data_IF_850092734892
#
_entry.id   IF_850092734892
#
_cell.length_a   1.000
_cell.length_b   1.000
_cell.length_c   1.000
_cell.angle_alpha   90.00
_cell.angle_beta   90.00
_cell.angle_gamma   90.00
#
_symmetry.space_group_name_H-M   'P 1'
#
loop_
_entity.id
_entity.type
_entity.pdbx_description
1 polymer ?
#
# COMPACT_ATOMS: atom_id res chain seq x y z
N UNK A 1 -38.34 28.35 -32.63
CA UNK A 1 -38.30 27.44 -33.89
C UNK A 1 -37.07 27.51 -34.60
N UNK A 2 -36.09 26.49 -34.42
CA UNK A 2 -36.11 24.97 -34.63
C UNK A 2 -35.46 24.38 -34.12
N UNK A 3 -36.08 22.65 -32.44
CA UNK A 3 -36.08 21.65 -33.07
C UNK A 3 -34.59 21.11 -32.92
N UNK A 4 -33.92 20.20 -32.71
CA UNK A 4 -33.80 18.73 -31.92
C UNK A 4 -32.99 18.74 -32.35
N UNK A 5 -33.14 17.39 -30.95
CA UNK A 5 -32.13 16.07 -30.98
C UNK A 5 -31.70 15.92 -29.59
N UNK A 6 -32.49 15.26 -29.23
CA UNK A 6 -31.84 14.02 -27.65
C UNK A 6 -31.31 13.01 -27.53
N UNK A 7 -30.28 12.65 -26.35
CA UNK A 7 -29.10 12.00 -26.54
C UNK A 7 -29.21 10.44 -26.22
N UNK A 8 -28.55 9.31 -26.84
CA UNK A 8 -27.99 8.12 -26.27
C UNK A 8 -26.57 7.57 -25.75
N UNK A 9 -26.03 7.22 -25.04
CA UNK A 9 -27.09 6.50 -23.52
C UNK A 9 -25.85 6.20 -22.80
N UNK A 10 -26.85 5.30 -21.51
CA UNK A 10 -25.88 5.01 -20.59
C UNK A 10 -26.57 3.04 -20.71
N UNK A 11 -25.64 2.52 -20.77
CA UNK A 11 -25.22 1.22 -20.27
C UNK A 11 -24.22 0.21 -19.48
N UNK A 12 -24.03 -0.50 -18.84
CA UNK A 12 -22.90 -1.15 -17.91
C UNK A 12 -22.17 -0.89 -17.38
N UNK A 13 -22.45 -0.21 -15.75
CA UNK A 13 -22.25 -1.66 -14.95
C UNK A 13 -21.29 -3.23 -15.03
N UNK A 14 -20.67 -3.57 -14.68
CA UNK A 14 -19.86 -4.40 -13.86
C UNK A 14 -18.61 -5.11 -14.27
N UNK A 15 -17.88 -5.83 -13.84
CA UNK A 15 -17.11 -6.65 -13.86
C UNK A 15 -16.03 -6.64 -13.08
N UNK A 16 -15.75 -6.90 -11.29
CA UNK A 16 -15.35 -7.47 -10.65
C UNK A 16 -13.89 -8.16 -11.16
N UNK A 17 -13.28 -8.48 -9.91
CA UNK A 17 -11.69 -8.83 -9.57
C UNK A 17 -11.47 -9.93 -9.92
N UNK A 18 -10.44 -10.35 -10.73
CA UNK A 18 -10.16 -11.55 -11.18
C UNK A 18 -10.10 -12.41 -10.06
N UNK A 19 -10.48 -13.86 -9.43
CA UNK A 19 -10.68 -14.61 -8.77
C UNK A 19 -9.46 -15.62 -9.37
N UNK A 20 -8.33 -16.14 -8.73
CA UNK A 20 -7.17 -17.16 -8.66
C UNK A 20 -8.52 -18.13 -9.38
N UNK A 21 -8.41 -18.38 -10.65
CA UNK A 21 -8.72 -19.92 -10.18
C UNK A 21 -7.70 -21.03 -10.08
N UNK A 22 -8.17 -22.15 -9.48
CA UNK A 22 -7.46 -23.24 -9.41
C UNK A 22 -6.91 -24.02 -10.52
N UNK A 23 -6.02 -24.25 -11.46
CA UNK A 23 -5.60 -24.84 -12.53
C UNK A 23 -6.25 -26.19 -12.00
N UNK A 24 -7.38 -26.71 -12.70
CA UNK A 24 -7.68 -28.24 -13.28
C UNK A 24 -6.78 -29.15 -13.66
N UNK A 25 -6.15 -30.01 -13.18
CA UNK A 25 -5.80 -31.32 -14.05
C UNK A 25 -5.79 -31.74 -15.18
N UNK A 26 -5.10 -32.21 -16.01
CA UNK A 26 -5.89 -32.73 -17.97
C UNK A 26 -6.95 -34.04 -17.16
N UNK A 27 -7.45 -34.32 -17.75
CA UNK A 27 -8.16 -35.33 -17.93
C UNK A 27 -7.65 -36.61 -17.95
N UNK A 28 -7.35 -37.39 -17.39
CA UNK A 28 -7.14 -39.56 -17.83
C UNK A 28 -8.11 -39.91 -18.63
N UNK A 29 -7.67 -40.93 -19.33
CA UNK A 29 -8.75 -41.51 -20.41
C UNK A 29 -9.41 -42.21 -19.70
N UNK A 30 -10.78 -42.85 -20.20
CA UNK A 30 -12.04 -43.50 -19.69
C UNK A 30 -11.35 -44.76 -20.19
N UNK A 31 -10.59 -45.59 -19.30
CA UNK A 31 -10.34 -46.92 -20.03
C UNK A 31 -11.64 -47.89 -19.77
N UNK A 32 -12.04 -48.55 -20.21
CA UNK A 32 -13.38 -49.50 -20.38
C UNK A 32 -12.94 -50.70 -19.23
N UNK A 33 -13.50 -50.90 -17.93
CA UNK A 33 -13.17 -51.82 -17.10
C UNK A 33 -14.22 -52.89 -17.00
N UNK A 34 -14.11 -54.69 -17.05
CA UNK A 34 -14.68 -55.53 -17.04
C UNK A 34 -15.67 -55.75 -15.99
N UNK A 35 -16.74 -56.13 -16.20
CA UNK A 35 -17.79 -56.82 -15.00
C UNK A 35 -16.73 -57.69 -14.06
N UNK A 36 -16.62 -56.77 -12.50
CA UNK A 36 -16.43 -57.60 -11.84
C UNK A 36 -17.23 -57.79 -10.68
N UNK A 37 -18.10 -59.31 -10.53
CA UNK A 37 -18.75 -59.10 -9.61
C UNK A 37 -18.30 -59.55 -8.47
N UNK A 38 -17.92 -58.37 -7.25
CA UNK A 38 -17.22 -58.56 -6.05
C UNK A 38 -18.21 -58.45 -4.99
N UNK A 39 -18.56 -59.64 -4.54
CA UNK A 39 -19.52 -59.35 -2.98
C UNK A 39 -19.30 -58.48 -2.49
N UNK A 40 -19.51 -57.30 -1.64
CA UNK A 40 -19.12 -56.69 -0.92
C UNK A 40 -19.35 -56.96 0.38
N UNK A 41 -18.23 -57.72 1.26
CA UNK A 41 -18.22 -58.29 2.42
C UNK A 41 -17.63 -57.04 3.60
N UNK A 42 -19.03 -55.94 3.98
CA UNK A 42 -18.64 -55.07 4.71
C UNK A 42 -17.43 -55.17 5.77
N UNK A 43 -16.53 -54.54 5.80
CA UNK A 43 -15.24 -54.77 6.71
C UNK A 43 -15.66 -53.47 7.32
N UNK A 44 -16.29 -53.22 8.67
CA UNK A 44 -16.73 -51.58 8.48
C UNK A 44 -14.92 -51.56 10.10
N UNK A 45 -14.15 -52.31 9.91
CA UNK A 45 -12.91 -51.94 10.48
C UNK A 45 -11.93 -51.07 10.10
N UNK A 46 -11.54 -51.30 8.52
CA UNK A 46 -10.89 -50.03 7.78
C UNK A 46 -11.49 -48.98 7.34
N UNK A 47 -12.74 -48.33 7.61
CA UNK A 47 -13.29 -47.36 7.71
C UNK A 47 -12.88 -46.48 8.69
N UNK A 48 -13.05 -46.94 10.19
CA UNK A 48 -12.40 -46.57 11.52
C UNK A 48 -10.82 -46.11 11.45
N UNK A 49 -10.33 -47.03 11.32
CA UNK A 49 -8.88 -46.95 11.13
C UNK A 49 -8.40 -45.35 9.83
N UNK A 50 -9.46 -45.31 8.98
CA UNK A 50 -9.18 -43.94 8.28
C UNK A 50 -9.68 -42.81 8.55
N UNK A 51 -10.57 -43.06 9.52
CA UNK A 51 -10.97 -41.83 10.22
C UNK A 51 -9.90 -41.13 11.18
N UNK A 52 -9.62 -42.51 12.19
CA UNK A 52 -8.40 -42.17 13.07
C UNK A 52 -7.29 -41.48 12.72
N UNK A 53 -6.97 -41.71 11.63
CA UNK A 53 -5.16 -40.98 10.88
C UNK A 53 -5.89 -39.83 10.35
N UNK A 54 -6.72 -39.61 9.98
CA UNK A 54 -6.90 -38.09 9.94
C UNK A 54 -7.34 -37.24 11.00
N UNK A 55 -7.93 -37.51 11.95
CA UNK A 55 -8.09 -36.54 13.16
C UNK A 55 -6.82 -37.14 13.79
N UNK A 56 -5.71 -37.30 13.31
CA UNK A 56 -4.12 -37.53 14.07
C UNK A 56 -3.09 -36.26 13.51
N UNK A 57 -3.73 -36.31 12.09
CA UNK A 57 -3.11 -35.57 11.56
C UNK A 57 -2.92 -33.90 11.74
N UNK A 58 -3.91 -33.39 12.86
CA UNK A 58 -4.13 -32.08 13.38
C UNK A 58 -3.20 -32.03 14.24
N UNK A 59 -2.33 -32.35 14.79
CA UNK A 59 -1.52 -31.92 15.33
C UNK A 59 -0.62 -30.45 15.34
N UNK A 60 -1.01 -29.88 15.26
CA UNK A 60 -0.52 -28.53 14.38
C UNK A 60 -0.30 -27.71 15.90
N UNK A 61 0.86 -27.51 16.12
CA UNK A 61 1.84 -26.32 16.94
C UNK A 61 2.08 -25.55 16.11
N UNK A 62 1.00 -24.10 15.83
CA UNK A 62 0.97 -23.50 14.16
C UNK A 62 1.82 -21.85 15.25
N UNK A 63 3.10 -22.13 15.11
CA UNK A 63 3.52 -21.13 15.65
C UNK A 63 3.43 -19.49 14.46
N UNK A 64 2.76 -18.83 15.41
CA UNK A 64 2.40 -17.50 14.78
C UNK A 64 3.60 -16.61 14.69
N UNK A 65 4.13 -16.47 13.83
CA UNK A 65 5.53 -15.23 13.58
C UNK A 65 5.36 -14.40 12.76
N UNK A 66 5.32 -13.03 13.93
CA UNK A 66 4.77 -11.75 13.18
C UNK A 66 5.67 -11.35 12.37
N UNK A 67 5.17 -10.94 11.15
CA UNK A 67 5.51 -10.25 9.81
C UNK A 67 6.54 -8.93 10.28
N UNK A 68 7.59 -9.12 9.67
CA UNK A 68 8.43 -7.82 9.96
C UNK A 68 7.72 -6.30 9.90
N UNK A 69 7.91 -5.34 11.03
CA UNK A 69 7.23 -4.44 10.46
C UNK A 69 7.23 -3.24 9.86
N UNK A 70 8.81 -3.49 8.97
CA UNK A 70 9.64 -2.78 7.87
C UNK A 70 10.74 -3.72 7.05
N UNK A 71 11.07 -3.14 5.83
CA UNK A 71 12.07 -3.81 5.40
C UNK A 71 13.32 -2.99 6.21
N UNK A 72 14.60 -3.35 6.35
CA UNK A 72 15.38 -2.64 6.64
C UNK A 72 15.63 -1.98 5.24
N UNK A 73 15.52 -0.52 5.45
CA UNK A 73 15.73 0.95 4.59
C UNK A 73 17.19 0.88 3.84
N UNK A 74 17.12 1.43 2.74
CA UNK A 74 18.71 1.32 2.19
C UNK A 74 19.32 2.53 3.19
N UNK A 75 18.32 3.78 3.17
CA UNK A 75 18.80 4.75 4.08
C UNK A 75 19.30 4.16 5.60
N UNK A 76 20.06 3.89 5.58
CA UNK A 76 20.12 3.44 7.09
C UNK A 76 20.49 4.47 8.51
N UNK A 77 20.76 5.80 8.32
CA UNK A 77 20.97 7.04 8.60
C UNK A 77 20.09 7.59 8.82
N UNK A 78 19.02 8.11 8.19
CA UNK A 78 17.98 9.20 8.20
C UNK A 78 17.00 8.83 8.73
N UNK A 79 16.71 7.54 9.16
CA UNK A 79 15.36 6.77 10.15
C UNK A 79 14.28 7.04 8.89
N UNK A 80 14.14 7.21 7.69
CA UNK A 80 13.03 6.89 7.00
C UNK A 80 13.01 5.59 6.90
N UNK A 81 11.30 5.00 6.64
CA UNK A 81 11.32 3.49 6.40
C UNK A 81 10.32 3.28 4.81
N UNK A 82 10.30 3.80 4.37
CA UNK A 82 9.97 3.97 3.09
C UNK A 82 8.40 2.79 3.11
N UNK A 83 8.72 2.37 1.75
CA UNK A 83 7.54 1.50 1.72
C UNK A 83 8.16 -0.41 2.26
N UNK A 84 6.87 -0.81 2.67
CA UNK A 84 7.20 -1.87 2.89
C UNK A 84 6.90 -2.68 1.49
N UNK A 85 6.32 -2.29 0.86
CA UNK A 85 5.99 -3.45 -0.80
C UNK A 85 5.57 -2.59 -1.98
N UNK A 86 6.44 -1.78 -2.43
CA UNK A 86 6.37 -0.98 -3.35
C UNK A 86 5.51 -0.67 -4.81
N UNK A 87 5.63 -2.44 -4.90
CA UNK A 87 4.72 -3.14 -6.32
C UNK A 87 2.82 -3.14 -5.36
N UNK A 88 2.75 -2.74 -4.60
CA UNK A 88 1.38 -3.17 -3.95
C UNK A 88 0.92 -1.35 -3.52
N UNK A 89 2.38 -0.57 -3.43
CA UNK A 89 1.99 0.79 -2.94
C UNK A 89 1.87 0.74 -1.24
N UNK A 90 2.30 -0.63 -0.85
CA UNK A 90 2.17 -0.46 0.80
C UNK A 90 3.36 0.34 1.45
N UNK A 91 3.10 1.37 2.11
CA UNK A 91 3.86 1.87 3.50
C UNK A 91 3.84 1.27 4.37
N UNK A 92 5.26 1.14 4.81
CA UNK A 92 5.52 0.44 6.57
C UNK A 92 4.70 1.11 7.29
N UNK A 93 4.17 2.40 7.30
CA UNK A 93 3.38 3.11 7.80
C UNK A 93 1.85 2.40 8.09
N UNK A 94 1.55 1.76 6.43
CA UNK A 94 0.12 1.40 6.40
C UNK A 94 0.10 -0.46 6.68
N UNK A 95 0.56 -0.80 7.15
CA UNK A 95 0.67 -2.07 7.91
C UNK A 95 0.30 -1.92 8.97
N UNK A 96 -0.17 -1.04 9.79
CA UNK A 96 -0.59 -0.28 11.48
C UNK A 96 -1.99 0.33 10.76
N UNK A 97 -1.68 1.41 9.97
CA UNK A 97 -3.05 2.58 9.70
C UNK A 97 -3.48 2.56 8.57
N UNK A 98 -4.22 1.44 8.66
CA UNK A 98 -4.97 0.78 7.48
C UNK A 98 -5.85 1.63 6.44
N UNK A 99 -6.60 2.70 7.61
CA UNK A 99 -7.59 3.51 6.71
C UNK A 99 -6.84 4.70 6.03
N UNK A 100 -5.96 5.56 7.05
CA UNK A 100 -5.17 6.51 5.99
C UNK A 100 -3.80 6.18 4.56
N UNK A 101 -3.86 4.98 4.88
CA UNK A 101 -3.13 4.14 3.78
C UNK A 101 -3.79 4.00 2.77
N UNK A 102 -5.14 3.34 2.99
CA UNK A 102 -6.53 3.24 1.88
C UNK A 102 -6.41 4.58 1.57
N UNK A 103 -6.69 5.75 2.22
CA UNK A 103 -7.11 7.32 1.79
C UNK A 103 -5.41 7.86 0.81
N UNK A 104 -4.14 7.24 0.93
CA UNK A 104 -3.29 8.02 1.08
C UNK A 104 -3.11 7.27 -0.79
N UNK A 105 -3.37 6.24 -0.76
CA UNK A 105 -3.13 5.24 -1.80
C UNK A 105 -4.08 5.86 -3.25
N UNK A 106 -4.78 6.53 -2.78
CA UNK A 106 -5.84 7.51 -3.71
C UNK A 106 -5.53 8.82 -4.06
N UNK A 107 -4.35 9.18 -3.11
CA UNK A 107 -4.14 11.07 -3.74
C UNK A 107 -2.84 10.45 -4.67
N UNK A 108 -2.26 12.05 -5.16
CA UNK A 108 -2.23 12.30 -6.35
C UNK A 108 -0.79 12.34 -5.19
N UNK A 109 -0.14 12.33 -4.73
CA UNK A 109 1.10 11.97 -3.44
C UNK A 109 1.29 10.49 -4.04
N UNK A 110 0.37 9.59 -3.70
CA UNK A 110 0.82 8.23 -4.16
C UNK A 110 1.26 7.65 -5.81
N UNK A 111 0.76 8.45 -6.44
CA UNK A 111 1.30 8.50 -7.70
C UNK A 111 2.43 9.33 -8.35
N UNK A 112 2.81 10.11 -7.43
CA UNK A 112 4.26 11.27 -7.81
C UNK A 112 4.91 10.58 -8.78
N UNK A 113 5.73 9.46 -8.61
CA UNK A 113 6.63 8.41 -9.24
C UNK A 113 6.43 8.49 -10.80
N UNK A 114 4.93 8.15 -10.71
CA UNK A 114 4.67 7.59 -11.99
C UNK A 114 4.29 8.67 -12.92
N UNK A 115 3.80 10.02 -12.52
CA UNK A 115 3.83 11.10 -12.94
C UNK A 115 5.18 11.56 -13.12
N UNK A 116 6.39 11.26 -12.69
CA UNK A 116 7.71 11.80 -12.85
C UNK A 116 8.18 11.00 -14.10
N UNK A 117 7.71 10.10 -14.27
CA UNK A 117 8.20 9.11 -15.02
C UNK A 117 7.40 9.38 -16.74
N UNK A 118 6.71 10.18 -16.01
CA UNK A 118 5.80 9.91 -17.98
C UNK A 118 6.00 11.50 -18.55
N UNK A 119 6.76 12.38 -17.47
CA UNK A 119 7.63 13.41 -18.15
C UNK A 119 8.81 13.09 -18.68
N UNK A 120 9.56 12.00 -18.97
CA UNK A 120 10.57 11.55 -19.44
C UNK A 120 11.84 12.26 -19.99
N UNK A 121 12.14 12.30 -21.13
CA UNK A 121 13.54 13.07 -21.01
C UNK A 121 14.27 14.22 -20.03
N UNK A 122 13.05 15.39 -19.80
CA UNK A 122 12.73 16.32 -19.20
C UNK A 122 13.10 16.01 -17.31
N UNK A 123 13.28 14.73 -16.89
CA UNK A 123 13.31 14.43 -15.81
C UNK A 123 14.57 14.69 -15.11
N UNK A 124 15.12 15.54 -14.16
CA UNK A 124 16.35 15.29 -13.66
C UNK A 124 16.48 14.90 -12.11
N UNK A 125 17.61 15.01 -11.88
CA UNK A 125 17.99 14.49 -10.37
C UNK A 125 17.21 15.15 -9.05
N UNK A 126 16.98 16.27 -9.87
CA UNK A 126 16.52 17.52 -8.36
C UNK A 126 15.05 17.60 -8.28
N UNK A 127 14.04 16.74 -9.22
CA UNK A 127 12.38 16.20 -9.32
C UNK A 127 12.31 15.32 -8.23
N UNK A 128 13.45 14.22 -7.77
CA UNK A 128 13.51 12.65 -6.91
C UNK A 128 13.07 13.05 -5.66
N UNK A 129 13.38 14.15 -4.89
CA UNK A 129 13.33 14.82 -4.08
C UNK A 129 12.13 15.58 -3.40
N UNK A 130 11.33 16.00 -4.39
CA UNK A 130 9.82 16.62 -4.28
C UNK A 130 9.25 15.24 -5.02
N UNK A 131 9.19 14.12 -5.38
CA UNK A 131 7.92 12.96 -6.08
C UNK A 131 8.77 11.73 -5.89
N UNK A 132 9.49 11.64 -4.72
CA UNK A 132 9.99 10.69 -3.88
C UNK A 132 9.51 11.42 -2.32
N UNK A 133 10.31 9.68 -1.76
CA UNK A 133 10.36 10.26 0.25
C UNK A 133 11.73 11.10 0.65
N UNK A 134 12.43 12.28 0.86
CA UNK A 134 13.14 12.83 0.70
C UNK A 134 13.39 13.87 1.78
N UNK A 135 14.51 14.53 2.66
CA UNK A 135 14.55 15.55 3.02
C UNK A 135 13.73 17.11 3.16
N UNK A 136 12.99 16.59 1.65
CA UNK A 136 12.39 17.86 1.42
C UNK A 136 10.68 17.74 1.96
N UNK A 137 10.74 17.11 2.11
CA UNK A 137 8.74 16.75 2.40
C UNK A 137 8.84 17.83 3.91
N UNK A 138 9.79 16.79 5.58
CA UNK A 138 9.67 17.16 6.63
C UNK A 138 11.06 18.36 6.88
N UNK A 139 11.56 18.86 5.81
CA UNK A 139 12.87 19.99 6.54
C UNK A 139 13.69 19.16 7.39
N UNK A 140 13.91 17.88 7.30
CA UNK A 140 15.39 17.77 7.70
C UNK A 140 16.71 18.47 7.08
N UNK A 141 17.66 18.72 7.72
CA UNK A 141 18.93 19.36 7.28
C UNK A 141 20.16 18.64 6.33
N UNK A 142 19.57 17.17 6.54
CA UNK A 142 20.49 16.35 5.98
C UNK A 142 20.24 15.27 4.44
N UNK A 143 20.84 14.51 3.66
CA UNK A 143 20.37 14.15 2.67
C UNK A 143 19.49 12.96 3.23
N UNK A 144 18.57 12.68 2.76
CA UNK A 144 18.04 11.16 3.01
C UNK A 144 16.44 10.66 2.29
N UNK A 145 16.22 9.44 1.87
CA UNK A 145 15.45 8.50 1.38
C UNK A 145 16.10 8.48 0.28
N UNK A 146 15.43 9.13 -0.68
CA UNK A 146 15.60 9.18 -2.04
C UNK A 146 17.28 9.79 -2.79
N UNK A 147 17.67 10.93 -1.85
CA UNK A 147 18.78 11.48 -2.34
C UNK A 147 19.53 11.03 -1.89
N UNK A 148 19.37 10.15 -0.38
CA UNK A 148 20.52 9.26 0.10
C UNK A 148 20.89 8.42 -0.73
N UNK A 149 19.89 7.31 -0.92
CA UNK A 149 19.85 6.12 -1.35
C UNK A 149 18.49 6.05 -2.17
N UNK A 150 19.18 6.17 -3.73
CA UNK A 150 18.12 6.02 -5.30
C UNK A 150 17.56 4.78 -5.36
N UNK A 151 16.60 4.34 -4.39
CA UNK A 151 15.73 2.89 -4.20
C UNK A 151 14.02 3.30 -4.83
N UNK A 152 13.60 2.21 -5.19
CA UNK A 152 12.24 2.35 -5.09
C UNK A 152 11.01 2.23 -3.48
N UNK A 153 11.81 2.02 -2.71
CA UNK A 153 11.09 2.30 -1.44
C UNK A 153 11.10 3.34 -1.26
N UNK A 154 11.72 4.94 -1.46
CA UNK A 154 11.25 6.01 -1.84
C UNK A 154 10.63 6.48 -2.39
N UNK A 155 10.14 5.76 -3.54
CA UNK A 155 9.29 6.19 -4.53
C UNK A 155 7.95 6.73 -4.08
N UNK A 156 7.26 8.00 -4.50
CA UNK A 156 6.13 8.29 -4.62
C UNK A 156 6.16 9.81 -3.41
N UNK A 157 5.43 10.19 -2.98
CA UNK A 157 5.68 11.33 -1.89
C UNK A 157 4.73 10.44 -0.53
N UNK A 158 5.34 9.70 -0.01
CA UNK A 158 4.58 8.90 1.15
C UNK A 158 4.57 9.66 2.29
N UNK A 159 4.10 8.97 3.45
CA UNK A 159 3.33 9.76 4.93
C UNK A 159 4.99 10.53 5.55
N UNK A 160 6.21 9.63 5.28
CA UNK A 160 6.99 10.38 5.68
C UNK A 160 7.89 11.41 5.24
N UNK A 161 7.26 12.01 4.06
CA UNK A 161 7.45 13.61 3.16
C UNK A 161 6.56 14.09 4.26
N UNK A 162 5.47 14.58 5.07
CA UNK A 162 4.88 15.37 5.77
C UNK A 162 4.93 14.73 7.02
N UNK A 163 5.21 13.44 7.63
CA UNK A 163 5.28 13.56 8.82
C UNK A 163 6.49 13.21 9.73
N UNK A 164 7.39 13.38 8.60
CA UNK A 164 9.21 12.78 8.69
C UNK A 164 9.48 11.34 9.03
N UNK A 165 11.04 11.05 9.34
CA UNK A 165 11.41 9.74 9.94
C UNK A 165 10.22 8.90 10.34
N UNK A 166 9.75 7.56 10.26
CA UNK A 166 8.89 6.52 11.27
C UNK A 166 9.73 6.04 12.04
N UNK A 167 10.92 5.37 12.07
CA UNK A 167 11.18 4.55 12.74
C UNK A 167 11.22 4.15 13.78
N UNK A 168 11.33 5.55 14.56
CA UNK A 168 11.63 5.47 16.45
C UNK A 168 10.11 4.85 16.30
N UNK A 169 8.66 5.41 15.74
CA UNK A 169 7.68 5.04 16.35
C UNK A 169 7.26 3.60 16.27
N UNK A 170 7.50 2.71 14.60
CA UNK A 170 7.46 1.59 14.23
C UNK A 170 8.37 0.99 14.85
N UNK A 171 9.27 0.91 16.00
CA UNK A 171 10.23 -0.44 16.68
C UNK A 171 9.36 0.49 18.22
N UNK A 172 8.90 1.28 18.52
CA UNK A 172 8.35 1.58 19.59
C UNK A 172 6.95 2.20 19.31
N UNK A 173 5.66 1.87 19.54
CA UNK A 173 4.15 2.72 19.08
C UNK A 173 3.92 3.16 20.47
N UNK A 174 3.93 4.06 20.68
CA UNK A 174 3.40 5.27 21.52
C UNK A 174 3.08 6.49 21.71
N UNK A 175 2.16 6.87 21.98
CA UNK A 175 1.60 8.82 21.67
C UNK A 175 2.36 9.87 22.26
N UNK A 176 3.89 9.40 22.54
CA UNK A 176 4.95 10.87 22.53
C UNK A 176 5.70 10.70 21.87
N UNK A 177 6.11 9.76 20.73
CA UNK A 177 6.63 9.29 19.67
C UNK A 177 5.98 9.45 18.27
N UNK A 178 4.51 10.15 18.12
CA UNK A 178 4.19 9.60 16.97
C UNK A 178 4.40 10.69 15.63
N UNK A 179 5.03 10.61 14.45
CA UNK A 179 5.81 11.62 13.53
C UNK A 179 4.43 12.41 13.42
N UNK A 180 4.77 13.51 13.73
CA UNK A 180 3.39 15.10 13.57
C UNK A 180 3.81 15.39 12.01
N UNK A 181 2.65 16.04 11.07
CA UNK A 181 3.00 16.16 10.07
C UNK A 181 3.04 17.94 10.70
N UNK A 182 4.29 18.23 9.80
CA UNK A 182 4.41 19.68 9.75
C UNK A 182 3.52 20.26 8.65
N UNK A 183 2.24 19.92 8.17
CA UNK A 183 1.37 20.84 7.57
C UNK A 183 1.00 22.05 8.55
N UNK A 184 1.76 22.47 9.44
CA UNK A 184 1.06 23.93 9.95
C UNK A 184 0.76 24.85 8.55
N UNK A 185 -0.42 25.25 9.07
CA UNK A 185 -1.71 26.11 7.89
C UNK A 185 -1.98 26.85 8.91
N UNK A 186 -1.69 28.01 8.88
CA UNK A 186 -2.11 29.41 9.68
C UNK A 186 -3.86 29.10 9.62
N UNK A 187 -4.28 28.31 10.24
CA UNK A 187 -5.47 28.51 9.85
C UNK A 187 -5.73 29.76 11.29
N UNK A 188 -5.74 31.01 10.80
CA UNK A 188 -6.14 32.73 11.18
C UNK A 188 -7.40 31.96 12.08
N UNK A 189 -7.29 31.89 13.59
CA UNK A 189 -8.57 31.75 14.19
C UNK A 189 -8.31 33.31 14.29
N UNK A 190 -9.19 33.98 13.21
CA UNK A 190 -9.89 35.52 13.53
C UNK A 190 -11.30 35.31 14.10
N UNK A 191 -12.02 35.58 15.04
CA UNK A 191 -13.29 35.55 15.52
C UNK A 191 -14.16 36.16 14.85
N UNK A 192 -15.16 35.44 14.25
CA UNK A 192 -16.27 36.26 14.08
C UNK A 192 -16.83 37.21 12.88
N UNK A 193 -15.66 36.94 11.53
CA UNK A 193 -16.96 37.68 10.44
C UNK A 193 -15.87 37.22 9.04
N UNK A 194 -16.42 36.55 8.30
CA UNK A 194 -16.07 36.72 7.02
C UNK A 194 -15.34 35.43 6.34
N UNK A 195 -15.53 34.25 5.92
CA UNK A 195 -14.34 33.57 5.03
C UNK A 195 -13.05 33.94 4.47
N UNK A 196 -12.01 32.47 5.36
CA UNK A 196 -11.05 32.33 5.18
C UNK A 196 -10.62 32.23 3.96
N UNK A 197 -10.15 32.93 3.13
CA UNK A 197 -9.31 32.44 1.79
C UNK A 197 -7.85 32.53 2.24
N UNK A 198 -7.19 30.91 1.91
CA UNK A 198 -5.91 30.33 2.13
C UNK A 198 -4.86 31.57 0.89
N UNK A 199 -4.42 32.24 1.06
CA UNK A 199 -3.43 33.26 0.16
C UNK A 199 -2.30 32.30 0.10
N UNK A 200 -1.93 31.48 0.76
CA UNK A 200 -0.05 30.51 0.53
C UNK A 200 -0.53 29.77 1.30
N UNK A 201 0.30 28.36 0.95
CA UNK A 201 1.00 27.38 1.96
C UNK A 201 2.28 28.13 2.83
N UNK A 202 1.98 27.96 4.13
CA UNK A 202 2.86 28.56 5.36
C UNK A 202 3.98 27.89 4.22
N UNK A 203 5.23 28.93 4.39
CA UNK A 203 6.49 28.87 3.87
C UNK A 203 7.24 26.97 4.91
N UNK A 204 7.08 27.53 6.32
CA UNK A 204 7.19 26.24 6.74
C UNK A 204 6.79 25.35 6.62
N UNK A 205 5.31 24.97 6.18
CA UNK A 205 4.63 23.59 5.64
C UNK A 205 5.59 23.02 4.89
N UNK A 206 5.90 21.16 5.15
CA UNK A 206 6.68 20.81 4.48
C UNK A 206 5.97 20.87 2.67
N UNK A 207 4.62 21.46 2.85
CA UNK A 207 4.21 21.23 1.15
C UNK A 207 5.21 21.92 0.26
N UNK A 208 6.14 23.01 1.27
CA UNK A 208 6.71 24.40 0.52
C UNK A 208 7.54 24.45 -0.40
N UNK A 209 8.48 22.93 -0.01
CA UNK A 209 9.80 22.38 -0.55
C UNK A 209 9.59 22.57 -1.84
N UNK A 210 8.10 21.78 -1.83
CA UNK A 210 8.00 20.92 -3.41
C UNK A 210 6.66 21.42 -4.11
N UNK A 211 5.80 22.26 -3.57
CA UNK A 211 4.82 23.21 -4.10
C UNK A 211 4.96 24.58 -4.76
N UNK A 212 5.74 25.26 -3.84
CA UNK A 212 6.41 26.45 -3.95
C UNK A 212 7.62 26.93 -5.10
N UNK A 213 7.89 26.17 -5.59
CA UNK A 213 8.83 26.28 -6.50
C UNK A 213 8.85 26.48 -8.33
#
# INVERSE_FOLDING_TARGET
>A
MQTGGIPRGLSGWGNHPRMCQPQLPPALPRTRDPMFSSRLRSRPLFLGLACAVALSACSEETVFVDPPKYNPPPDSVSNFVGYLKSSTKKTACGNCHVGTQSQWVESGHAQAWAGLQLAGAGVQASCYGCHGVSQNGNRITVAAGINFANDTTYHDVQCESCHGPGRAHIDDPNNSNVPLARANVTTGYAPASGVGVSTGLDLDASCASCHGQ
#
